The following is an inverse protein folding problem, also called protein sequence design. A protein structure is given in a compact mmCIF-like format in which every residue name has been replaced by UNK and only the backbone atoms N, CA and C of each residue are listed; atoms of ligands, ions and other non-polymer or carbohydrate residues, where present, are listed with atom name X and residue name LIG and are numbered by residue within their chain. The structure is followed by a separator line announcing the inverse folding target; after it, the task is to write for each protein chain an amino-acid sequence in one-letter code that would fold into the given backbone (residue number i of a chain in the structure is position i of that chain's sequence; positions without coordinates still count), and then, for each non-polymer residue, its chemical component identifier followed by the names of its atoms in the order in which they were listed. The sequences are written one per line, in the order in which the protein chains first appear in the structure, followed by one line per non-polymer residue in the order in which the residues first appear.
data_IF_363272322438
#
_entry.id   IF_363272322438
#
_cell.length_a   1.000
_cell.length_b   1.000
_cell.length_c   1.000
_cell.angle_alpha   90.00
_cell.angle_beta   90.00
_cell.angle_gamma   90.00
#
_symmetry.space_group_name_H-M   'P 1'
#
loop_
_entity.id
_entity.type
_entity.pdbx_description
1 polymer ?
#
# COMPACT_ATOMS: atom_id res chain seq x y z
N UNK A 1 5.90 -37.06 8.24
CA UNK A 1 5.72 -35.88 7.29
C UNK A 1 6.42 -36.14 6.29
N UNK A 2 5.99 -35.45 4.85
CA UNK A 2 6.93 -35.50 3.57
C UNK A 2 7.71 -34.15 3.82
N UNK A 3 8.49 -34.52 2.92
CA UNK A 3 9.36 -32.86 2.74
C UNK A 3 8.66 -32.24 1.49
N UNK A 4 7.48 -32.57 1.04
CA UNK A 4 6.71 -31.69 0.02
C UNK A 4 5.93 -31.19 1.24
N UNK A 5 5.47 -31.29 2.30
CA UNK A 5 4.66 -30.77 2.95
C UNK A 5 5.24 -29.31 4.20
N UNK A 6 6.90 -29.82 4.06
CA UNK A 6 7.68 -28.64 4.53
C UNK A 6 7.92 -27.35 3.86
N UNK A 7 8.20 -27.98 2.61
CA UNK A 7 8.33 -26.63 1.63
C UNK A 7 6.93 -26.10 0.95
N UNK A 8 5.96 -26.74 1.27
CA UNK A 8 4.66 -25.92 1.00
C UNK A 8 4.20 -24.99 2.41
N UNK A 9 4.60 -25.31 3.30
CA UNK A 9 4.63 -24.48 4.35
C UNK A 9 5.76 -23.32 4.92
N UNK A 10 6.76 -23.24 4.45
CA UNK A 10 7.70 -22.59 4.70
C UNK A 10 7.52 -21.08 3.69
N UNK A 11 6.63 -21.07 2.06
CA UNK A 11 6.56 -19.68 2.00
C UNK A 11 5.33 -19.61 2.44
N UNK A 12 4.65 -20.19 3.00
CA UNK A 12 3.40 -19.49 3.64
C UNK A 12 3.32 -18.46 5.03
N UNK A 13 4.48 -19.36 5.79
CA UNK A 13 4.69 -18.88 7.00
C UNK A 13 5.52 -17.59 6.47
N UNK A 14 6.44 -17.99 5.94
CA UNK A 14 7.27 -16.17 5.57
C UNK A 14 6.33 -15.01 4.93
N UNK A 15 5.43 -15.67 4.04
CA UNK A 15 4.22 -14.54 3.78
C UNK A 15 3.67 -13.93 4.88
N UNK A 16 3.26 -14.77 6.10
CA UNK A 16 2.66 -14.72 7.22
C UNK A 16 3.62 -13.13 8.28
N UNK A 17 4.51 -13.68 8.08
CA UNK A 17 5.60 -12.63 8.72
C UNK A 17 5.88 -11.30 8.07
N UNK A 18 5.86 -11.52 6.72
CA UNK A 18 6.14 -10.37 5.95
C UNK A 18 4.95 -9.52 6.16
N UNK A 19 3.41 -10.35 6.14
CA UNK A 19 2.46 -9.25 6.05
C UNK A 19 2.33 -8.94 8.07
N UNK A 20 2.38 -9.67 8.70
CA UNK A 20 2.70 -8.98 10.48
C UNK A 20 3.65 -7.64 10.10
N UNK A 21 5.06 -7.83 9.41
CA UNK A 21 5.79 -6.80 9.59
C UNK A 21 5.13 -5.56 8.71
N UNK A 22 4.70 -5.73 7.86
CA UNK A 22 4.23 -4.34 7.53
C UNK A 22 3.16 -4.21 7.78
N UNK A 23 2.25 -4.79 8.42
CA UNK A 23 0.60 -4.02 9.33
C UNK A 23 1.50 -3.60 10.41
N UNK A 24 2.40 -4.18 11.38
CA UNK A 24 2.92 -3.50 12.59
C UNK A 24 3.46 -2.02 12.30
N UNK A 25 4.52 -2.25 10.99
CA UNK A 25 4.48 -0.70 10.40
C UNK A 25 3.88 0.30 9.68
N UNK A 26 2.43 -0.10 9.08
CA UNK A 26 1.65 0.98 8.83
C UNK A 26 1.14 1.25 10.13
N UNK A 27 0.90 0.46 11.35
CA UNK A 27 0.30 1.40 12.18
C UNK A 27 1.21 2.45 13.31
N UNK A 28 2.33 2.25 12.97
CA UNK A 28 3.56 3.05 13.50
C UNK A 28 3.62 4.46 12.70
N UNK A 29 3.10 4.57 11.35
CA UNK A 29 2.89 5.77 10.60
C UNK A 29 1.35 6.45 10.70
N UNK A 30 0.51 6.00 11.60
CA UNK A 30 -0.91 6.93 12.30
C UNK A 30 -0.24 7.94 13.02
N UNK A 31 -0.99 9.13 12.65
CA UNK A 31 -0.75 10.01 12.84
C UNK A 31 0.31 11.34 12.30
N UNK A 32 0.95 10.65 11.29
CA UNK A 32 2.05 11.28 10.89
C UNK A 32 1.24 12.42 9.81
N UNK A 33 1.51 13.86 9.92
CA UNK A 33 1.19 14.84 8.72
C UNK A 33 0.99 14.28 7.71
N UNK A 34 0.37 14.45 6.74
CA UNK A 34 -0.02 14.58 5.11
C UNK A 34 0.99 15.97 4.71
N UNK A 35 1.33 15.41 4.21
CA UNK A 35 2.45 16.16 3.04
C UNK A 35 3.09 15.79 1.44
N UNK A 36 2.36 16.52 0.83
CA UNK A 36 2.22 15.61 -0.56
C UNK A 36 4.01 16.07 -0.69
N UNK A 37 4.49 14.60 -1.76
CA UNK A 37 5.57 13.82 -1.94
C UNK A 37 6.65 13.90 -0.69
N UNK A 38 6.16 13.90 0.21
CA UNK A 38 6.92 13.57 1.22
C UNK A 38 6.95 12.18 2.12
N UNK A 39 7.78 11.45 2.65
CA UNK A 39 7.87 10.10 3.03
C UNK A 39 8.43 9.96 4.00
N UNK A 40 8.41 10.36 5.45
CA UNK A 40 9.01 10.42 6.56
C UNK A 40 8.45 10.29 7.76
N UNK A 41 7.99 8.91 8.43
CA UNK A 41 7.17 8.95 9.59
C UNK A 41 7.46 10.29 11.05
N UNK A 42 6.42 10.31 11.20
CA UNK A 42 5.98 11.45 12.17
C UNK A 42 6.35 12.58 11.88
N UNK A 43 6.59 12.90 10.54
CA UNK A 43 7.21 14.29 10.01
C UNK A 43 5.87 14.88 8.66
N UNK A 44 6.00 14.07 7.51
CA UNK A 44 5.19 14.07 6.61
C UNK A 44 4.94 12.80 5.89
N UNK A 45 4.00 12.39 5.45
CA UNK A 45 3.74 11.33 4.14
C UNK A 45 2.38 11.92 3.37
N UNK A 46 2.67 11.42 1.91
CA UNK A 46 1.17 11.80 1.13
C UNK A 46 1.20 10.04 1.25
N UNK A 47 -0.17 9.48 0.32
CA UNK A 47 -0.74 8.16 0.19
C UNK A 47 0.70 7.48 -0.62
N UNK A 48 1.55 7.99 -1.49
CA UNK A 48 2.78 6.99 -1.67
C UNK A 48 3.72 7.20 -0.80
N UNK A 49 4.08 8.07 -0.52
CA UNK A 49 5.18 8.13 0.59
C UNK A 49 5.03 7.06 1.80
N UNK A 50 3.15 6.75 1.97
CA UNK A 50 3.01 5.98 3.04
C UNK A 50 3.72 4.38 3.00
N UNK A 51 3.22 4.19 1.18
CA UNK A 51 3.44 2.92 0.94
C UNK A 51 5.32 2.63 0.44
N UNK A 52 5.41 3.87 0.44
CA UNK A 52 6.96 3.91 0.06
C UNK A 52 7.76 3.29 1.44
N UNK A 53 7.53 4.61 2.35
CA UNK A 53 8.11 4.13 3.73
C UNK A 53 8.01 2.93 4.29
N UNK A 54 6.62 2.41 4.41
CA UNK A 54 6.20 0.84 4.78
C UNK A 54 7.65 -0.09 4.04
N UNK A 55 7.40 -0.11 2.75
CA UNK A 55 8.41 -1.00 2.21
C UNK A 55 9.94 -0.27 2.83
N UNK A 56 10.30 0.75 2.81
CA UNK A 56 11.83 0.97 2.95
C UNK A 56 12.17 0.51 4.75
N UNK A 57 10.92 0.50 5.26
CA UNK A 57 11.21 -0.15 6.69
C UNK A 57 11.25 -2.21 6.91
N UNK A 58 10.45 -2.65 5.68
CA UNK A 58 9.93 -3.94 5.57
C UNK A 58 11.29 -4.60 4.94
N UNK A 59 11.83 -3.92 4.44
CA UNK A 59 12.57 -4.10 2.71
C UNK A 59 14.46 -4.00 3.19
N UNK A 60 15.16 -4.95 2.47
CA UNK A 60 16.70 -5.04 2.45
C UNK A 60 16.63 -4.21 1.11
N UNK A 61 16.28 -3.30 -0.07
CA UNK A 61 15.95 -2.80 -0.82
C UNK A 61 15.22 -1.55 -0.62
N UNK A 62 15.76 -0.33 -0.43
CA UNK A 62 15.24 0.80 -0.33
C UNK A 62 14.88 1.18 -1.70
N UNK A 63 13.14 1.86 -1.88
CA UNK A 63 12.83 2.30 -3.06
C UNK A 63 12.95 4.36 -2.70
N UNK A 64 13.56 4.65 -3.57
CA UNK A 64 13.43 6.44 -4.06
C UNK A 64 12.69 6.73 -4.45
N UNK A 65 11.33 7.39 -3.64
CA UNK A 65 10.10 7.91 -4.83
C UNK A 65 10.86 9.24 -5.78
N UNK A 66 10.28 8.62 -7.12
CA UNK A 66 10.53 9.62 -8.06
C UNK A 66 9.72 11.18 -7.97
N UNK A 67 10.43 12.23 -7.69
CA UNK A 67 9.66 13.52 -7.68
C UNK A 67 8.75 13.86 -8.68
N UNK A 68 7.79 13.44 -8.79
CA UNK A 68 6.92 13.83 -9.77
C UNK A 68 5.22 14.67 -9.55
N UNK A 69 4.73 15.82 -9.95
CA UNK A 69 3.84 16.62 -9.48
C UNK A 69 2.59 15.44 -9.84
N UNK A 70 2.33 14.48 -8.46
CA UNK A 70 1.01 13.93 -8.64
C UNK A 70 -0.35 14.70 -8.51
N UNK A 71 -0.15 15.77 -8.25
CA UNK A 71 -1.58 16.38 -8.27
C UNK A 71 -2.13 16.44 -9.58
N UNK A 72 -1.43 16.98 -10.70
CA UNK A 72 -1.11 16.59 -12.02
C UNK A 72 -2.06 15.35 -12.80
N UNK A 73 -1.29 14.59 -11.88
CA UNK A 73 -1.66 13.18 -12.62
C UNK A 73 -3.25 12.64 -12.52
N UNK A 74 -3.79 12.98 -11.21
CA UNK A 74 -4.81 12.44 -11.46
C UNK A 74 -6.18 13.20 -11.87
N UNK A 75 -5.76 13.89 -12.56
CA UNK A 75 -7.20 15.09 -13.15
C UNK A 75 -6.73 15.17 -14.86
N UNK A 76 -5.17 14.76 -15.18
CA UNK A 76 -5.43 15.13 -16.39
C UNK A 76 -4.22 14.21 -17.34
N UNK A 77 -4.46 13.01 -16.85
CA UNK A 77 -3.50 11.88 -17.31
C UNK A 77 -4.39 11.00 -17.61
N UNK A 78 -3.90 11.09 -19.79
CA UNK A 78 -4.07 9.57 -20.02
C UNK A 78 -3.55 8.82 -19.62
N UNK A 79 -4.37 7.21 -18.74
CA UNK A 79 -3.96 6.16 -18.61
C UNK A 79 -4.07 5.73 -17.24
N UNK A 80 -2.96 5.34 -16.52
CA UNK A 80 -3.26 4.87 -14.95
C UNK A 80 -1.38 4.94 -14.58
N UNK A 81 -1.17 6.23 -14.52
CA UNK A 81 0.24 6.37 -14.07
C UNK A 81 0.70 6.16 -12.50
N UNK A 82 -0.19 5.99 -11.88
CA UNK A 82 -0.10 5.92 -10.09
C UNK A 82 -0.04 3.81 -10.23
N UNK A 83 -1.03 3.30 -11.03
CA UNK A 83 -0.86 1.97 -11.00
C UNK A 83 0.49 1.61 -11.74
N UNK A 84 1.12 2.11 -13.03
CA UNK A 84 1.94 1.41 -14.01
C UNK A 84 3.57 2.08 -12.55
N UNK A 85 2.94 2.94 -11.96
CA UNK A 85 4.34 2.92 -10.80
C UNK A 85 4.46 2.12 -9.54
N UNK A 86 3.39 1.80 -9.11
CA UNK A 86 3.24 0.48 -8.37
C UNK A 86 3.31 -0.88 -9.03
N UNK A 87 3.31 -1.13 -9.95
CA UNK A 87 3.84 -2.26 -11.18
C UNK A 87 4.77 -2.87 -10.85
N UNK A 88 6.05 -1.60 -11.09
CA UNK A 88 7.03 -1.94 -10.85
C UNK A 88 7.84 -2.40 -9.83
N UNK A 89 6.88 -2.34 -8.21
CA UNK A 89 7.69 -3.26 -7.19
C UNK A 89 7.09 -3.60 -6.47
N UNK A 90 5.55 -3.64 -6.72
CA UNK A 90 3.97 -4.56 -6.52
C UNK A 90 3.45 -5.13 -6.83
N UNK A 91 3.22 -6.48 -6.58
CA UNK A 91 2.27 -7.54 -7.46
C UNK A 91 0.92 -7.06 -8.13
N UNK A 92 0.33 -7.00 -8.91
CA UNK A 92 -1.32 -6.47 -9.18
C UNK A 92 -2.10 -7.88 -8.81
N UNK A 93 -3.55 -7.89 -8.12
CA UNK A 93 -3.95 -9.08 -8.01
C UNK A 93 -5.38 -8.40 -7.71
N UNK A 94 -6.26 -9.28 -8.32
CA UNK A 94 -8.03 -9.22 -8.00
C UNK A 94 -8.01 -8.41 -6.33
N UNK A 95 -8.81 -7.51 -6.50
CA UNK A 95 -9.29 -6.89 -5.08
C UNK A 95 -10.32 -8.17 -4.05
N UNK A 96 -10.77 -8.95 -4.86
CA UNK A 96 -11.39 -10.22 -4.00
C UNK A 96 -9.84 -10.90 -3.55
N UNK A 97 -9.28 -11.03 -3.88
CA UNK A 97 -8.15 -11.73 -3.05
C UNK A 97 -6.94 -10.82 -2.18
N UNK A 98 -7.94 -9.69 -2.02
CA UNK A 98 -6.66 -8.85 -0.76
C UNK A 98 -7.23 -9.75 0.66
N UNK A 99 -5.99 -9.03 0.72
CA UNK A 99 -5.34 -9.66 2.43
C UNK A 99 -5.03 -8.66 3.52
N UNK A 100 -5.26 -8.63 4.70
CA UNK A 100 -4.48 -7.64 5.50
C UNK A 100 -2.76 -7.77 5.42
N UNK A 101 -2.26 -6.10 5.17
CA UNK A 101 -1.15 -6.29 4.58
C UNK A 101 -0.83 -5.73 3.20
N UNK A 102 -2.24 -6.28 2.37
CA UNK A 102 -1.67 -5.47 0.43
C UNK A 102 -2.10 -3.98 0.92
N UNK A 103 -1.94 -3.81 -0.20
CA UNK A 103 -2.30 -2.12 -1.03
C UNK A 103 -3.40 -1.85 -1.75
N UNK A 104 -4.39 -1.23 -1.70
CA UNK A 104 -5.72 -0.93 -2.37
C UNK A 104 -5.57 0.29 -2.71
N UNK A 105 -5.53 0.12 -4.49
CA UNK A 105 -5.33 1.36 -4.76
C UNK A 105 -6.95 1.77 -5.33
N UNK A 106 -7.62 3.24 -5.24
CA UNK A 106 -8.85 3.75 -5.02
C UNK A 106 -9.17 4.69 -6.12
N UNK A 107 -10.17 4.90 -7.26
CA UNK A 107 -10.34 5.95 -7.77
C UNK A 107 -11.78 6.56 -6.92
N UNK A 108 -11.26 7.81 -7.49
CA UNK A 108 -12.95 8.72 -6.88
C UNK A 108 -14.10 8.54 -8.02
N UNK A 109 -13.96 8.28 -9.25
CA UNK A 109 -14.45 8.30 -10.31
C UNK A 109 -14.23 7.47 -11.31
N UNK A 110 -15.50 6.53 -12.28
CA UNK A 110 -14.75 5.34 -13.08
C UNK A 110 -14.29 5.92 -14.20
N UNK A 111 -14.37 7.14 -14.85
CA UNK A 111 -13.30 7.32 -15.46
C UNK A 111 -12.24 8.13 -15.21
N UNK A 112 -11.91 8.20 -14.07
CA UNK A 112 -10.31 9.22 -13.73
C UNK A 112 -9.38 7.62 -13.39
N UNK A 113 -8.14 8.09 -13.51
CA UNK A 113 -7.14 7.55 -12.64
C UNK A 113 -7.22 6.74 -11.59
N UNK A 114 -6.55 5.93 -11.27
CA UNK A 114 -6.35 5.72 -9.54
C UNK A 114 -5.61 7.03 -8.84
N UNK A 115 -6.25 7.89 -7.83
CA UNK A 115 -5.40 8.59 -7.32
C UNK A 115 -5.20 8.26 -5.74
N UNK A 116 -5.52 7.14 -4.97
CA UNK A 116 -5.69 7.42 -3.92
C UNK A 116 -4.89 5.91 -3.33
N UNK A 117 -3.75 5.48 -2.45
CA UNK A 117 -3.30 4.17 -1.70
C UNK A 117 -4.23 4.16 -0.56
N UNK A 118 -3.90 2.96 -0.03
CA UNK A 118 -3.74 2.52 1.46
C UNK A 118 -3.78 1.00 1.90
N UNK A 119 -3.72 0.45 2.80
CA UNK A 119 -3.18 -0.69 3.34
C UNK A 119 -3.96 -0.93 4.05
N UNK A 120 -4.55 -2.31 4.19
CA UNK A 120 -5.71 -3.31 4.12
C UNK A 120 -5.15 -3.52 5.46
N UNK A 121 -5.71 -3.31 6.98
CA UNK A 121 -5.70 -3.81 7.84
C UNK A 121 -7.03 -4.77 8.36
N UNK A 122 -6.25 -5.58 9.23
CA UNK A 122 -7.25 -6.74 9.99
C UNK A 122 -8.83 -6.14 10.43
N UNK A 123 -9.95 -6.98 10.46
CA UNK A 123 -11.18 -6.10 10.65
C UNK A 123 -11.99 -4.94 9.97
N UNK A 124 -11.45 -5.29 8.94
CA UNK A 124 -11.79 -4.73 7.49
C UNK A 124 -12.07 -3.09 7.58
N UNK A 125 -10.59 -2.44 7.86
CA UNK A 125 -9.90 -1.38 8.10
C UNK A 125 -9.06 -1.04 7.14
N UNK A 126 -8.80 0.00 6.85
CA UNK A 126 -7.37 0.65 6.22
C UNK A 126 -7.00 1.59 7.10
N UNK A 127 -5.46 2.12 6.61
CA UNK A 127 -4.46 3.24 7.14
C UNK A 127 -4.64 3.81 6.15
N UNK A 128 -4.35 4.80 5.67
CA UNK A 128 -4.21 5.71 4.63
C UNK A 128 -3.75 7.03 4.95
N UNK A 129 -2.97 8.16 4.40
CA UNK A 129 -2.90 9.04 4.60
C UNK A 129 -3.79 10.19 3.73
N UNK A 130 -4.44 10.68 4.74
CA UNK A 130 -6.10 11.56 4.28
C UNK A 130 -5.17 12.86 4.06
N UNK A 131 -5.49 13.40 2.71
CA UNK A 131 -5.39 14.54 2.18
C UNK A 131 -5.96 15.59 3.46
N UNK A 132 -4.83 16.72 3.57
CA UNK A 132 -5.49 17.69 4.85
C UNK A 132 -5.81 17.28 6.44
N UNK A 133 -5.26 16.16 6.56
CA UNK A 133 -5.32 15.54 8.04
C UNK A 133 -3.79 15.19 8.29
N UNK A 134 -4.09 13.55 8.42
CA UNK A 134 -2.92 13.18 8.96
C UNK A 134 -2.78 11.40 8.31
N UNK A 135 -1.87 10.48 8.59
CA UNK A 135 -2.16 8.97 8.34
C UNK A 135 -2.64 8.60 9.12
N UNK A 136 -4.03 8.00 9.42
CA UNK A 136 -5.60 7.47 9.77
C UNK A 136 -6.04 6.12 9.41
N UNK A 137 -6.20 5.46 10.37
CA UNK A 137 -7.08 4.06 10.45
C UNK A 137 -8.42 4.33 9.98
N UNK A 138 -9.17 3.92 8.97
CA UNK A 138 -10.71 4.13 8.81
C UNK A 138 -11.03 2.55 8.39
N UNK A 139 -12.51 2.45 8.77
CA UNK A 139 -13.29 1.57 8.26
C UNK A 139 -13.31 1.21 6.56
N UNK A 140 -13.14 0.54 5.85
CA UNK A 140 -12.87 0.19 4.43
C UNK A 140 -14.34 0.63 3.87
N UNK A 141 -15.63 0.07 4.40
CA UNK A 141 -16.73 -0.18 3.85
C UNK A 141 -17.14 1.32 3.61
N UNK A 142 -16.80 2.65 3.56
CA UNK A 142 -17.22 4.08 3.01
C UNK A 142 -16.21 3.90 1.75
N UNK A 143 -15.15 3.55 1.44
CA UNK A 143 -13.90 3.36 0.85
C UNK A 143 -13.93 1.96 -0.55
N UNK A 144 -15.14 1.22 -0.26
CA UNK A 144 -15.02 -0.12 -0.70
C UNK A 144 -15.50 -0.23 -2.45
N UNK A 145 -16.66 0.98 -2.62
CA UNK A 145 -17.37 0.82 -4.16
C UNK A 145 -15.78 1.76 -4.92
N UNK A 146 -14.80 2.10 -4.67
CA UNK A 146 -13.82 3.29 -4.91
C UNK A 146 -12.49 2.60 -5.14
N UNK A 147 -12.52 1.23 -5.24
CA UNK A 147 -11.17 0.44 -4.99
C UNK A 147 -11.34 0.24 -6.44
N UNK A 148 -9.87 0.23 -7.27
CA UNK A 148 -9.68 0.15 -8.42
C UNK A 148 -9.02 -0.85 -8.94
N UNK A 149 -7.96 -1.52 -7.98
CA UNK A 149 -7.53 -2.73 -8.22
C UNK A 149 -6.78 -3.35 -6.52
N UNK A 150 -6.04 -4.23 -6.62
CA UNK A 150 -5.04 -4.28 -5.13
C UNK A 150 -3.74 -4.79 -5.70
N UNK A 151 -2.65 -5.09 -4.66
CA UNK A 151 -1.14 -5.10 -4.82
C UNK A 151 -0.83 -6.01 -3.44
N UNK A 152 -0.31 -6.93 -4.00
CA UNK A 152 0.40 -7.37 -2.59
C UNK A 152 2.47 -6.99 -2.58
N UNK A 153 2.86 -6.92 -1.98
CA UNK A 153 4.22 -6.88 -1.58
C UNK A 153 5.07 -8.13 -1.94
N UNK A 154 5.97 -7.79 -2.50
CA UNK A 154 6.56 -9.36 -3.23
C UNK A 154 6.88 -10.01 -1.99
N UNK A 155 6.96 -11.82 -1.89
CA UNK A 155 7.74 -12.39 -1.51
C UNK A 155 8.79 -12.19 -0.65
N UNK A 156 9.76 -11.59 -1.46
CA UNK A 156 11.25 -11.15 -1.11
C UNK A 156 11.67 -10.01 -0.24
N UNK A 157 10.84 -9.95 0.49
CA UNK A 157 10.35 -9.14 1.58
C UNK A 157 11.33 -9.59 2.94
N UNK A 158 12.66 -9.69 3.32
CA UNK A 158 13.34 -10.25 4.11
C UNK A 158 12.33 -9.42 5.63
N UNK A 159 11.58 -10.16 6.09
CA UNK A 159 11.24 -10.21 7.10
C UNK A 159 11.89 -10.48 8.56
#
# INVERSE_FOLDING_TARGET
MSAQILAALQPQSRDLAAREAILAEAVRWIGTPYCHQACKRGVGADCLGLIVGVWNAVSDQPLELARHDQRSWAQHADGEPLLDGLRQFLTEQDPANAMPGDVLALRWRSSWPASHLAILMPDTTIVHAYEGGRVVRSNLAPWSAHIATSFAFPDTLNA
#
